data_IF_471603357689
#
_entry.id   IF_471603357689
#
_cell.length_a   1.000
_cell.length_b   1.000
_cell.length_c   1.000
_cell.angle_alpha   90.00
_cell.angle_beta   90.00
_cell.angle_gamma   90.00
#
_symmetry.space_group_name_H-M   'P 1'
#
loop_
_entity.id
_entity.type
_entity.pdbx_description
1 polymer ?
#
# COMPACT_ATOMS: atom_id res chain seq x y z
N UNK A 1 9.93 -18.05 60.24
CA UNK A 1 8.96 -18.73 59.59
C UNK A 1 8.86 -17.57 58.61
N UNK A 2 9.27 -18.06 57.13
CA UNK A 2 9.39 -17.03 56.63
C UNK A 2 7.90 -16.82 55.56
N UNK A 3 7.73 -15.48 54.95
CA UNK A 3 7.48 -15.68 53.43
C UNK A 3 7.50 -13.61 53.17
N UNK A 4 8.47 -13.32 52.68
CA UNK A 4 8.36 -12.24 52.18
C UNK A 4 8.00 -12.17 50.71
N UNK A 5 6.91 -12.14 49.88
CA UNK A 5 6.40 -12.18 48.43
C UNK A 5 4.96 -10.91 48.62
N UNK A 6 5.94 -10.01 48.34
CA UNK A 6 4.48 -9.11 47.52
C UNK A 6 5.63 -7.73 47.00
N UNK A 7 6.12 -8.42 45.79
CA UNK A 7 7.06 -7.11 44.70
C UNK A 7 5.93 -6.06 44.04
N UNK A 8 6.75 -5.49 44.23
CA UNK A 8 6.24 -3.70 43.94
C UNK A 8 5.48 -3.31 42.35
N UNK A 9 4.52 -2.51 42.53
CA UNK A 9 3.83 -2.79 41.18
C UNK A 9 4.88 -1.91 40.68
N UNK A 10 6.12 -2.34 39.88
CA UNK A 10 6.80 -1.76 38.54
C UNK A 10 5.88 -1.37 37.90
N UNK A 11 5.68 -0.20 37.83
CA UNK A 11 6.34 0.93 36.51
C UNK A 11 5.11 0.61 35.28
N UNK A 12 3.62 0.81 34.94
CA UNK A 12 3.24 0.44 33.90
C UNK A 12 3.79 1.66 33.10
N UNK A 13 4.61 1.03 31.84
CA UNK A 13 5.92 1.51 31.48
C UNK A 13 5.31 2.18 29.79
N UNK A 14 5.05 3.48 30.11
CA UNK A 14 4.76 4.06 28.90
C UNK A 14 5.12 4.02 27.19
N UNK A 15 6.07 3.31 27.46
CA UNK A 15 7.02 3.01 26.43
C UNK A 15 6.35 2.18 25.44
N UNK A 16 5.69 1.19 25.37
CA UNK A 16 4.98 0.65 24.96
C UNK A 16 3.46 0.95 23.62
N UNK A 17 3.01 2.10 24.56
CA UNK A 17 2.14 2.52 23.78
C UNK A 17 2.29 3.65 22.05
N UNK A 18 3.16 2.82 21.55
CA UNK A 18 3.18 2.96 20.16
C UNK A 18 2.13 1.68 19.44
N UNK A 19 0.73 1.67 19.56
CA UNK A 19 0.01 1.20 18.31
C UNK A 19 -0.56 1.88 17.03
N UNK A 20 0.25 1.15 15.92
CA UNK A 20 0.48 1.72 14.49
C UNK A 20 -1.50 1.17 14.56
N UNK A 21 -2.16 1.97 14.79
CA UNK A 21 -3.53 1.51 14.47
C UNK A 21 -3.65 1.11 12.79
N UNK A 22 -3.48 0.35 12.01
CA UNK A 22 -4.01 0.53 10.89
C UNK A 22 -4.10 -0.60 10.44
N UNK A 23 -3.90 -2.21 11.00
CA UNK A 23 -3.70 -3.71 10.99
C UNK A 23 -5.48 -3.83 10.63
N UNK A 24 -6.11 -3.43 10.40
CA UNK A 24 -6.78 -4.18 10.11
C UNK A 24 -7.57 -4.88 8.70
N UNK A 25 -8.03 -6.26 8.48
CA UNK A 25 -8.02 -7.03 7.09
C UNK A 25 -9.03 -5.71 6.24
N UNK A 26 -9.79 -4.75 7.13
CA UNK A 26 -10.46 -3.95 5.88
C UNK A 26 -9.40 -2.65 4.98
N UNK A 27 -8.43 -2.35 6.04
CA UNK A 27 -7.31 -1.40 5.99
C UNK A 27 -6.20 -1.96 4.94
N UNK A 28 -5.94 -3.19 4.55
CA UNK A 28 -5.01 -3.49 4.35
C UNK A 28 -5.76 -3.96 2.31
N UNK A 29 -7.22 -3.95 2.44
CA UNK A 29 -8.29 -3.72 1.13
C UNK A 29 -8.15 -2.27 1.13
N UNK A 30 -8.90 -1.17 1.46
CA UNK A 30 -8.50 -0.07 1.30
C UNK A 30 -7.50 0.06 0.43
N UNK A 31 -6.18 -0.17 1.40
CA UNK A 31 -4.59 0.02 0.18
C UNK A 31 -4.53 -0.49 -0.91
N UNK A 32 -5.19 -1.96 -1.01
CA UNK A 32 -4.66 -2.69 -2.36
C UNK A 32 -5.52 -1.88 -3.18
N UNK A 33 -7.14 -1.21 -2.71
CA UNK A 33 -7.95 -0.94 -3.71
C UNK A 33 -7.95 0.84 -4.16
N UNK A 34 -6.61 1.16 -3.58
CA UNK A 34 -6.07 2.78 -4.03
C UNK A 34 -5.56 1.94 -5.70
N UNK A 35 -4.46 0.94 -4.73
CA UNK A 35 -3.82 0.91 -5.92
C UNK A 35 -4.04 0.29 -7.59
N UNK A 36 -5.53 -0.21 -7.40
CA UNK A 36 -5.98 -0.88 -7.93
C UNK A 36 -6.62 0.35 -9.15
N UNK A 37 -7.09 1.36 -8.27
CA UNK A 37 -8.04 2.19 -9.09
C UNK A 37 -6.66 3.23 -9.64
N UNK A 38 -5.27 3.26 -9.61
CA UNK A 38 -4.61 3.69 -10.02
C UNK A 38 -3.90 3.35 -11.44
N UNK A 39 -4.00 1.67 -11.58
CA UNK A 39 -3.75 0.85 -12.41
C UNK A 39 -4.84 0.97 -13.37
N UNK A 40 -6.27 0.84 -13.04
CA UNK A 40 -7.27 1.05 -14.22
C UNK A 40 -7.40 2.00 -14.35
N UNK A 41 -7.02 3.03 -13.90
CA UNK A 41 -6.91 5.00 -14.69
C UNK A 41 -5.77 5.24 -15.27
N UNK A 42 -4.79 4.29 -15.06
CA UNK A 42 -3.47 4.39 -16.19
C UNK A 42 -3.91 3.47 -17.95
N UNK A 43 -4.71 2.55 -17.37
CA UNK A 43 -4.86 1.47 -18.59
C UNK A 43 -6.19 2.53 -19.33
N UNK A 44 -7.09 2.65 -18.48
CA UNK A 44 -7.86 3.71 -19.70
C UNK A 44 -7.29 5.16 -20.08
N UNK A 45 -6.46 5.55 -19.39
CA UNK A 45 -5.66 7.09 -20.47
C UNK A 45 -4.97 6.00 -21.04
N UNK A 46 -4.00 5.28 -21.31
CA UNK A 46 -3.48 4.71 -22.49
C UNK A 46 -4.02 3.62 -23.49
N UNK A 47 -5.20 3.32 -23.27
CA UNK A 47 -6.36 2.53 -24.13
C UNK A 47 -7.13 3.36 -25.06
N UNK A 48 -7.17 5.09 -24.33
CA UNK A 48 -7.57 5.64 -25.20
C UNK A 48 -6.62 6.43 -26.20
N UNK A 49 -5.25 6.55 -26.18
CA UNK A 49 -4.13 6.84 -26.73
C UNK A 49 -4.09 5.85 -28.48
N UNK A 50 -3.77 6.55 -29.19
CA UNK A 50 -3.86 5.81 -30.68
C UNK A 50 -2.32 5.35 -30.77
N UNK A 51 -2.07 4.08 -31.40
CA UNK A 51 -1.21 3.33 -31.54
C UNK A 51 0.51 4.46 -32.35
N UNK A 52 -0.08 5.68 -32.43
CA UNK A 52 1.50 6.80 -32.87
C UNK A 52 1.13 7.32 -31.83
N UNK A 53 0.58 8.33 -30.70
CA UNK A 53 1.01 8.54 -29.84
C UNK A 53 1.73 7.75 -28.18
N UNK A 54 1.11 6.55 -28.84
CA UNK A 54 1.78 5.79 -27.76
C UNK A 54 3.63 5.47 -28.53
N UNK A 55 3.63 5.22 -29.86
CA UNK A 55 4.95 4.98 -30.35
C UNK A 55 5.59 6.59 -30.04
N UNK A 56 5.06 7.80 -30.09
CA UNK A 56 5.41 9.11 -29.55
C UNK A 56 6.25 9.26 -28.10
N UNK A 57 5.63 8.15 -27.02
CA UNK A 57 6.09 7.81 -25.94
C UNK A 57 6.69 6.45 -25.35
N UNK A 58 7.33 6.24 -26.89
CA UNK A 58 8.00 4.64 -26.92
C UNK A 58 7.24 3.17 -26.61
N UNK A 59 5.67 3.69 -26.54
CA UNK A 59 4.96 2.56 -25.41
C UNK A 59 4.43 1.54 -26.79
N UNK A 60 4.22 0.32 -26.73
CA UNK A 60 3.33 -0.67 -27.89
C UNK A 60 2.24 -0.93 -27.18
N UNK A 61 1.10 -0.89 -27.57
CA UNK A 61 -0.11 -1.34 -27.10
C UNK A 61 -0.34 -2.50 -25.93
N UNK A 62 0.74 -3.81 -26.21
CA UNK A 62 0.87 -4.77 -25.53
C UNK A 62 1.77 -4.43 -24.68
N UNK A 63 2.68 -3.12 -24.43
CA UNK A 63 3.00 -2.87 -23.45
C UNK A 63 2.21 -2.09 -21.91
N UNK A 64 0.84 -1.72 -22.18
CA UNK A 64 0.25 -1.15 -21.67
C UNK A 64 -0.18 -1.79 -20.46
N UNK A 65 -0.35 -2.95 -19.95
CA UNK A 65 -0.40 -3.55 -18.75
C UNK A 65 0.92 -3.35 -18.08
N UNK A 66 2.16 -3.61 -18.75
CA UNK A 66 3.42 -4.01 -17.97
C UNK A 66 3.46 -2.29 -16.97
N UNK A 67 3.02 -1.29 -18.45
CA UNK A 67 3.43 0.06 -17.28
C UNK A 67 2.49 0.69 -16.92
N UNK A 68 1.42 0.01 -16.87
CA UNK A 68 0.34 0.67 -15.89
C UNK A 68 0.41 0.04 -14.56
N UNK A 69 0.92 -1.53 -14.56
CA UNK A 69 1.45 -1.85 -13.58
C UNK A 69 2.48 -1.79 -12.39
N UNK A 70 3.64 -0.81 -13.69
CA UNK A 70 4.53 -0.25 -12.97
C UNK A 70 4.16 0.71 -12.37
N UNK A 71 3.33 1.83 -13.07
CA UNK A 71 2.84 3.10 -12.07
C UNK A 71 2.20 2.70 -11.43
N UNK A 72 1.31 2.22 -11.18
CA UNK A 72 0.74 1.37 -9.24
C UNK A 72 1.91 1.18 -8.48
N UNK A 73 2.88 0.75 -9.14
CA UNK A 73 3.76 0.42 -7.65
C UNK A 73 4.90 1.07 -7.09
N UNK A 74 5.10 2.26 -8.59
CA UNK A 74 5.95 3.25 -7.91
C UNK A 74 5.65 4.75 -7.32
N UNK A 75 4.03 4.47 -7.06
CA UNK A 75 3.37 5.73 -5.89
C UNK A 75 3.25 5.33 -4.50
N UNK A 76 4.42 4.51 -3.84
CA UNK A 76 4.48 4.23 -2.53
C UNK A 76 5.91 5.74 -1.82
#
# INVERSE_FOLDING_TARGET
MATQIMGSPSELNPRLATAPGARGPLAWLFGAWREFRRYQRTISELEMLTDRELQDIGINRGDIEHTARRCARNGR
#
